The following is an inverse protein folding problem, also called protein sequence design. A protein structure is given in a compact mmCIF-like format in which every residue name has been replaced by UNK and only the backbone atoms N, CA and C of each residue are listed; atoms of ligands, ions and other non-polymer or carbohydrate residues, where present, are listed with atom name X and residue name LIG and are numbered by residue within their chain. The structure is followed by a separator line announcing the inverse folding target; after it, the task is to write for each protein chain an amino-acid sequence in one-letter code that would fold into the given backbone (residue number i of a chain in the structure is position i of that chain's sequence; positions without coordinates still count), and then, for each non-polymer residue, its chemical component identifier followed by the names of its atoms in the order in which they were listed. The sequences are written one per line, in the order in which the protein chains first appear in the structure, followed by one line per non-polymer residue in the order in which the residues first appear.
data_IF_703775337414
#
_entry.id   IF_703775337414
#
_cell.length_a   1.000
_cell.length_b   1.000
_cell.length_c   1.000
_cell.angle_alpha   90.00
_cell.angle_beta   90.00
_cell.angle_gamma   90.00
#
_symmetry.space_group_name_H-M   'P 1'
#
loop_
_entity.id
_entity.type
_entity.pdbx_description
1 polymer ?
#
# COMPACT_ATOMS: atom_id res chain seq x y z
N UNK A 1 -20.81 2.32 -13.82
CA UNK A 1 -20.17 1.91 -15.05
C UNK A 1 -18.96 2.41 -15.47
N UNK A 2 -18.86 3.69 -15.70
CA UNK A 2 -17.79 4.62 -16.36
C UNK A 2 -16.64 4.44 -15.77
N UNK A 3 -16.45 4.70 -14.08
CA UNK A 3 -15.77 4.43 -13.65
C UNK A 3 -14.60 3.09 -13.44
N UNK A 4 -15.72 2.04 -13.33
CA UNK A 4 -15.11 1.09 -13.53
C UNK A 4 -14.61 0.85 -14.91
N UNK A 5 -15.28 0.93 -15.61
CA UNK A 5 -14.67 0.82 -17.22
C UNK A 5 -13.02 0.94 -17.36
N UNK A 6 -12.90 2.51 -16.52
CA UNK A 6 -12.03 3.40 -16.86
C UNK A 6 -10.59 2.22 -15.83
N UNK A 7 -10.78 2.30 -14.90
CA UNK A 7 -10.16 1.60 -13.93
C UNK A 7 -9.52 0.38 -14.68
N UNK A 8 -10.46 -0.60 -15.12
CA UNK A 8 -10.09 -1.86 -15.96
C UNK A 8 -9.05 -1.48 -16.86
N UNK A 9 -9.48 -0.85 -17.78
CA UNK A 9 -8.79 -0.07 -18.70
C UNK A 9 -7.52 0.24 -18.62
N UNK A 10 -7.35 0.95 -17.26
CA UNK A 10 -5.80 1.44 -16.87
C UNK A 10 -5.20 0.63 -16.19
N UNK A 11 -5.89 -0.72 -15.68
CA UNK A 11 -5.12 -2.03 -15.12
C UNK A 11 -4.57 -2.63 -16.46
N UNK A 12 -5.58 -3.44 -17.35
CA UNK A 12 -4.82 -3.90 -18.60
C UNK A 12 -4.09 -2.88 -19.35
N UNK A 13 -4.01 -1.52 -19.48
CA UNK A 13 -2.92 -0.56 -20.12
C UNK A 13 -1.85 -1.40 -19.34
N UNK A 14 -1.66 -1.28 -17.98
CA UNK A 14 -0.19 -1.29 -17.18
C UNK A 14 0.23 -2.96 -17.26
N UNK A 15 -0.48 -3.54 -17.28
CA UNK A 15 -0.32 -4.96 -17.71
C UNK A 15 0.48 -5.28 -19.29
N UNK A 16 -0.31 -4.51 -20.21
CA UNK A 16 0.21 -4.58 -21.60
C UNK A 16 1.53 -3.87 -20.98
N UNK A 17 1.88 -2.82 -20.71
CA UNK A 17 2.81 -2.11 -20.78
C UNK A 17 4.28 -2.86 -19.62
N UNK A 18 3.75 -3.70 -19.00
CA UNK A 18 4.37 -4.50 -18.05
C UNK A 18 5.30 -5.96 -19.15
N UNK A 19 4.23 -6.42 -19.84
CA UNK A 19 4.76 -7.49 -20.53
C UNK A 19 5.21 -7.32 -21.89
N UNK A 20 4.99 -5.90 -22.22
CA UNK A 20 5.12 -5.55 -23.46
C UNK A 20 6.78 -5.57 -23.77
N UNK A 21 7.41 -6.29 -24.88
CA UNK A 21 8.90 -6.59 -24.89
C UNK A 21 9.68 -7.40 -24.39
N UNK A 22 8.79 -8.50 -23.47
CA UNK A 22 8.83 -9.82 -22.49
C UNK A 22 8.33 -10.94 -23.86
N UNK A 23 9.13 -11.83 -23.46
CA UNK A 23 8.84 -13.28 -24.51
C UNK A 23 8.40 -13.70 -23.50
N UNK A 24 7.35 -14.41 -23.71
CA UNK A 24 6.30 -15.54 -22.77
C UNK A 24 6.57 -16.40 -22.60
N UNK A 25 7.90 -17.42 -22.89
CA UNK A 25 8.46 -18.38 -23.07
C UNK A 25 9.57 -18.40 -22.25
N UNK A 26 10.63 -17.47 -22.09
CA UNK A 26 11.60 -16.82 -21.75
C UNK A 26 10.57 -17.08 -19.90
N UNK A 27 9.47 -15.98 -19.89
CA UNK A 27 9.10 -15.84 -18.75
C UNK A 27 8.50 -16.85 -18.06
N UNK A 28 8.25 -18.08 -18.94
CA UNK A 28 7.52 -19.59 -18.17
C UNK A 28 8.76 -20.33 -18.26
N UNK A 29 9.71 -20.48 -18.31
CA UNK A 29 11.01 -20.96 -18.51
C UNK A 29 11.29 -20.24 -17.33
N UNK A 30 12.07 -19.35 -16.70
CA UNK A 30 11.81 -18.90 -15.44
C UNK A 30 11.21 -19.11 -14.01
N UNK A 31 9.71 -19.30 -14.83
CA UNK A 31 8.24 -19.77 -13.42
C UNK A 31 8.86 -21.39 -13.17
N UNK A 32 8.90 -22.36 -14.09
CA UNK A 32 9.45 -23.58 -14.00
C UNK A 32 10.84 -23.68 -13.28
N UNK A 33 11.78 -22.92 -13.13
CA UNK A 33 12.77 -23.08 -12.70
C UNK A 33 12.41 -22.37 -11.08
N UNK A 34 11.83 -21.81 -10.80
CA UNK A 34 11.19 -21.07 -9.27
C UNK A 34 11.16 -21.79 -8.30
N UNK A 35 11.98 -21.60 -7.10
CA UNK A 35 12.14 -22.20 -6.19
C UNK A 35 10.54 -21.97 -4.80
N UNK A 36 9.95 -22.65 -4.97
CA UNK A 36 8.48 -22.18 -4.90
C UNK A 36 8.17 -22.43 -2.88
N UNK A 37 9.46 -23.13 -2.52
CA UNK A 37 9.44 -23.34 -1.27
C UNK A 37 9.79 -22.14 -0.50
N UNK A 38 10.22 -20.84 -1.01
CA UNK A 38 10.67 -19.37 -0.11
C UNK A 38 8.90 -18.48 -0.42
N UNK A 39 8.40 -18.77 -1.32
CA UNK A 39 6.85 -18.44 -0.85
C UNK A 39 6.05 -18.85 0.04
N UNK A 40 6.49 -20.32 0.92
CA UNK A 40 5.87 -20.87 2.60
C UNK A 40 6.19 -19.29 3.40
N UNK A 41 7.29 -18.98 3.71
CA UNK A 41 7.09 -18.20 4.58
C UNK A 41 7.08 -16.82 4.16
N UNK A 42 7.05 -16.55 3.09
CA UNK A 42 6.25 -15.23 2.43
C UNK A 42 4.73 -15.30 2.74
N UNK A 43 3.96 -16.09 3.20
CA UNK A 43 2.45 -16.10 3.04
C UNK A 43 2.36 -16.26 4.56
N UNK A 44 3.16 -16.92 5.49
CA UNK A 44 2.89 -16.67 6.77
C UNK A 44 3.27 -14.96 7.30
N UNK A 45 4.40 -14.71 7.11
CA UNK A 45 4.19 -13.05 7.14
C UNK A 45 3.30 -12.34 6.59
N UNK A 46 2.90 -12.70 5.68
CA UNK A 46 1.62 -12.07 5.09
C UNK A 46 0.32 -12.05 6.12
N UNK A 47 0.02 -13.23 6.40
CA UNK A 47 -1.03 -13.56 7.45
C UNK A 47 -0.68 -13.08 8.92
N UNK A 48 0.46 -12.92 9.58
CA UNK A 48 0.81 -11.90 10.29
C UNK A 48 0.84 -10.88 9.82
N UNK A 49 1.16 -10.31 9.35
CA UNK A 49 0.90 -8.82 8.73
C UNK A 49 -0.69 -8.59 8.97
N UNK A 50 -1.18 -9.05 8.50
CA UNK A 50 -2.96 -9.00 8.90
C UNK A 50 -3.12 -8.88 10.20
N UNK A 51 -3.16 -9.86 11.08
CA UNK A 51 -3.07 -9.88 12.30
C UNK A 51 -2.42 -8.67 13.10
N UNK A 52 -1.07 -8.30 13.07
CA UNK A 52 -0.77 -7.21 13.24
C UNK A 52 -1.50 -5.86 13.37
N UNK A 53 -1.63 -5.61 11.84
CA UNK A 53 -2.60 -4.59 11.01
C UNK A 53 -4.03 -4.50 11.99
N UNK A 54 -4.46 -5.69 12.55
CA UNK A 54 -6.16 -5.50 13.23
C UNK A 54 -6.05 -5.45 14.44
N UNK A 55 -4.67 -6.08 14.97
CA UNK A 55 -4.19 -5.02 16.34
C UNK A 55 -3.96 -4.07 16.56
N UNK A 56 -3.43 -3.42 15.42
CA UNK A 56 -2.78 -1.82 15.53
C UNK A 56 -4.32 -0.84 15.50
N UNK A 57 -4.89 -1.23 14.77
CA UNK A 57 -5.97 -0.69 14.29
C UNK A 57 -7.36 -0.99 15.40
N UNK A 58 -7.22 -2.04 16.35
CA UNK A 58 -8.19 -1.85 17.76
C UNK A 58 -7.35 -1.31 18.74
N UNK A 59 -6.17 -0.43 18.82
CA UNK A 59 -5.53 0.28 19.51
C UNK A 59 -5.73 1.65 19.18
N UNK A 60 -6.20 1.89 17.72
CA UNK A 60 -6.78 3.47 17.50
C UNK A 60 -8.27 3.44 17.98
N UNK A 61 -9.02 2.41 17.80
CA UNK A 61 -10.07 2.62 18.24
C UNK A 61 -10.56 2.31 19.44
N UNK A 62 -9.76 1.93 20.60
CA UNK A 62 -9.76 2.06 22.15
C UNK A 62 -10.09 3.62 22.74
N UNK A 63 -9.46 4.66 21.99
CA UNK A 63 -9.96 5.65 22.55
C UNK A 63 -10.66 6.74 22.41
N UNK A 64 -11.89 5.83 21.13
CA UNK A 64 -12.81 6.34 21.21
C UNK A 64 -14.48 5.56 21.88
N UNK A 65 -13.72 4.72 22.55
CA UNK A 65 -14.72 4.49 24.10
C UNK A 65 -15.27 2.84 23.38
N UNK A 66 -14.45 2.24 22.36
CA UNK A 66 -14.66 1.16 21.86
C UNK A 66 -13.87 -0.03 21.81
N UNK A 67 -13.84 -1.46 22.50
CA UNK A 67 -12.98 -2.45 22.55
C UNK A 67 -13.42 -3.89 21.21
N UNK A 68 -13.23 -3.45 20.07
CA UNK A 68 -13.48 -4.57 18.93
C UNK A 68 -12.42 -5.63 19.60
N UNK A 69 -13.41 -6.62 19.09
CA UNK A 69 -12.30 -8.12 19.33
C UNK A 69 -11.64 -8.15 18.06
N UNK A 70 -9.95 -8.34 18.34
CA UNK A 70 -9.06 -8.62 17.69
C UNK A 70 -9.37 -9.58 16.48
N UNK A 71 -9.92 -10.54 16.47
CA UNK A 71 -10.47 -11.59 15.21
C UNK A 71 -11.47 -10.94 14.42
N UNK A 72 -12.62 -10.27 15.25
CA UNK A 72 -13.08 -9.23 14.36
C UNK A 72 -12.64 -8.13 13.57
N UNK A 73 -11.86 -7.48 13.93
CA UNK A 73 -10.96 -6.58 13.57
C UNK A 73 -10.26 -7.29 12.10
N UNK A 74 -9.73 -8.49 12.39
CA UNK A 74 -8.53 -9.24 11.62
C UNK A 74 -9.79 -9.58 10.52
N UNK A 75 -10.65 -10.28 10.47
CA UNK A 75 -11.41 -10.40 9.07
C UNK A 75 -11.80 -9.63 8.88
N UNK A 76 -12.36 -8.30 9.32
CA UNK A 76 -12.99 -7.05 8.65
C UNK A 76 -11.74 -6.74 7.80
N UNK A 77 -10.46 -6.47 8.17
CA UNK A 77 -8.86 -6.09 7.24
C UNK A 77 -8.71 -6.85 6.23
N UNK A 78 -9.08 -8.44 6.67
CA UNK A 78 -8.87 -8.92 5.27
C UNK A 78 -10.19 -9.09 4.25
N UNK A 79 -11.45 -8.76 4.75
CA UNK A 79 -12.87 -8.52 3.63
C UNK A 79 -12.48 -7.29 2.86
N UNK A 80 -11.39 -5.85 3.25
CA UNK A 80 -10.93 -5.00 2.89
C UNK A 80 -9.87 -5.00 2.25
N UNK A 81 -9.42 -6.30 2.58
CA UNK A 81 -8.00 -6.49 1.39
C UNK A 81 -8.38 -7.02 -0.05
N UNK A 82 -9.88 -8.10 0.11
CA UNK A 82 -10.36 -8.49 -0.90
C UNK A 82 -11.32 -7.68 -1.51
N UNK A 83 -11.73 -7.01 -1.39
CA UNK A 83 -12.81 -5.77 -1.54
C UNK A 83 -12.13 -4.73 -2.69
N UNK A 84 -10.85 -4.51 -2.47
CA UNK A 84 -9.81 -4.13 -3.39
C UNK A 84 -9.75 -5.21 -4.64
N UNK A 85 -9.08 -6.72 -4.30
CA UNK A 85 -9.19 -6.89 -6.01
C UNK A 85 -10.26 -7.25 -6.36
N UNK A 86 -11.32 -6.52 -6.17
CA UNK A 86 -12.62 -6.39 -7.14
C UNK A 86 -12.90 -5.35 -7.59
N UNK A 87 -12.30 -4.08 -6.74
CA UNK A 87 -12.69 -2.48 -6.89
C UNK A 87 -11.67 -1.59 -5.87
N UNK A 88 -10.91 -1.00 -7.14
CA UNK A 88 -9.85 -0.19 -6.57
C UNK A 88 -10.35 0.60 -5.07
N UNK A 89 -9.70 0.59 -4.38
CA UNK A 89 -9.92 1.56 -2.94
C UNK A 89 -11.09 1.17 -2.56
N UNK A 90 -12.14 0.46 -2.58
CA UNK A 90 -12.98 0.28 -1.85
C UNK A 90 -12.93 -0.57 -0.58
N UNK A 91 -11.62 -0.92 -0.47
CA UNK A 91 -11.48 -1.87 1.07
C UNK A 91 -11.58 -1.67 1.83
N UNK A 92 -10.82 0.12 2.08
CA UNK A 92 -10.78 1.00 3.39
C UNK A 92 -12.10 1.07 3.74
N UNK A 93 -12.85 1.64 2.70
CA UNK A 93 -14.57 1.58 3.38
C UNK A 93 -15.65 0.42 3.83
N UNK A 94 -14.89 -1.16 2.88
CA UNK A 94 -15.25 -2.16 3.34
C UNK A 94 -15.10 -2.50 4.35
N UNK A 95 -13.69 -2.28 4.91
CA UNK A 95 -13.14 -3.12 6.25
C UNK A 95 -13.65 -1.93 7.39
N UNK A 96 -13.65 -0.49 7.29
CA UNK A 96 -15.00 0.24 8.30
C UNK A 96 -16.54 -0.48 8.26
N UNK A 97 -16.95 -0.58 7.09
CA UNK A 97 -18.47 -1.22 7.14
C UNK A 97 -18.56 -2.45 8.04
N UNK A 98 -17.56 -3.48 7.29
CA UNK A 98 -17.57 -4.65 8.26
C UNK A 98 -17.21 -4.95 9.90
N UNK A 99 -16.67 -4.07 10.00
CA UNK A 99 -16.48 -4.05 11.78
C UNK A 99 -17.62 -3.08 12.02
N UNK A 100 -17.45 -2.02 11.76
CA UNK A 100 -18.99 -1.09 12.34
C UNK A 100 -20.63 -2.24 12.74
N UNK A 101 -20.97 -2.73 11.24
CA UNK A 101 -21.49 -4.08 10.99
C UNK A 101 -21.80 -4.98 12.18
N UNK A 102 -20.67 -5.54 12.40
CA UNK A 102 -19.88 -6.72 13.46
C UNK A 102 -19.87 -6.32 15.01
N UNK A 103 -19.50 -5.16 15.28
CA UNK A 103 -18.94 -4.68 16.67
C UNK A 103 -20.13 -3.00 17.10
N UNK A 104 -21.04 -3.14 15.94
CA UNK A 104 -21.97 -1.58 16.35
C UNK A 104 -21.36 -0.43 16.60
N UNK A 105 -20.20 -0.48 16.47
CA UNK A 105 -19.05 0.99 16.02
C UNK A 105 -19.91 1.71 15.34
N UNK A 106 -19.96 3.41 15.09
CA UNK A 106 -20.45 3.99 14.38
C UNK A 106 -19.35 4.50 13.13
N UNK A 107 -19.86 4.09 11.87
CA UNK A 107 -18.64 3.94 10.63
C UNK A 107 -18.06 5.29 10.63
N UNK A 108 -18.14 6.41 10.77
CA UNK A 108 -17.83 7.73 10.79
C UNK A 108 -16.52 7.64 11.50
N UNK A 109 -16.60 6.97 12.88
CA UNK A 109 -15.47 6.58 13.96
C UNK A 109 -14.84 5.77 13.21
N UNK A 110 -15.06 5.01 12.91
CA UNK A 110 -13.72 3.72 11.89
C UNK A 110 -13.03 4.08 10.91
N UNK A 111 -13.56 5.23 10.28
CA UNK A 111 -13.38 6.27 8.64
C UNK A 111 -12.29 6.79 9.64
N UNK A 112 -12.60 7.62 10.72
CA UNK A 112 -11.18 8.45 11.06
C UNK A 112 -10.06 7.63 11.71
N UNK A 113 -10.44 6.64 12.17
CA UNK A 113 -9.23 6.18 12.81
C UNK A 113 -8.36 5.15 11.54
N UNK A 114 -9.40 4.60 10.37
CA UNK A 114 -8.71 4.33 9.23
C UNK A 114 -7.71 5.20 8.50
N UNK A 115 -7.73 6.79 8.84
CA UNK A 115 -7.32 7.89 7.87
C UNK A 115 -5.82 8.19 9.12
N UNK A 116 -6.26 7.99 10.12
CA UNK A 116 -5.00 7.79 10.93
C UNK A 116 -4.04 6.88 10.69
N UNK A 117 -4.23 5.54 10.62
CA UNK A 117 -3.15 4.00 10.14
C UNK A 117 -3.06 4.65 8.83
N UNK A 118 -3.55 5.49 7.74
CA UNK A 118 -3.05 5.19 6.45
C UNK A 118 -2.15 6.98 6.65
N UNK A 119 -2.04 7.65 7.63
CA UNK A 119 -1.26 8.89 7.68
C UNK A 119 -0.05 8.14 7.96
N UNK A 120 -0.09 7.44 9.46
CA UNK A 120 1.24 6.92 9.85
C UNK A 120 1.93 5.90 8.50
N UNK A 121 1.00 5.03 7.97
CA UNK A 121 1.87 4.20 6.97
C UNK A 121 2.44 4.64 5.86
N UNK A 122 1.98 6.07 5.31
CA UNK A 122 2.47 7.08 4.65
C UNK A 122 3.90 7.89 5.41
N UNK A 123 3.99 7.92 6.66
CA UNK A 123 5.23 8.59 7.31
C UNK A 123 6.23 7.56 7.20
N UNK A 124 5.81 6.75 7.44
CA UNK A 124 6.78 5.28 8.04
C UNK A 124 6.70 4.92 6.26
N UNK A 125 6.84 5.21 5.68
CA UNK A 125 7.55 4.91 3.89
C UNK A 125 7.99 5.98 3.88
N UNK A 126 7.66 7.24 4.05
CA UNK A 126 8.58 8.03 4.07
C UNK A 126 9.96 7.74 4.79
N UNK A 127 9.86 7.49 5.86
CA UNK A 127 11.00 7.75 6.64
C UNK A 127 11.81 6.12 6.15
N UNK A 128 11.47 5.80 5.62
CA UNK A 128 12.14 3.92 5.31
C UNK A 128 12.74 4.16 4.04
N UNK A 129 12.17 5.06 3.03
CA UNK A 129 12.48 6.12 1.64
C UNK A 129 13.97 6.64 2.86
N UNK A 130 13.70 7.36 3.36
CA UNK A 130 14.76 8.53 3.98
C UNK A 130 15.99 7.62 4.16
N UNK A 131 15.78 6.66 5.17
CA UNK A 131 16.66 5.87 5.51
C UNK A 131 17.75 5.05 4.34
N UNK A 132 16.78 4.63 3.42
CA UNK A 132 17.48 3.95 2.12
C UNK A 132 17.97 4.82 1.32
N UNK A 133 17.73 5.85 1.33
CA UNK A 133 18.79 7.20 0.80
C UNK A 133 19.66 7.21 1.46
N UNK A 134 19.95 7.58 3.07
CA UNK A 134 21.20 7.66 4.01
C UNK A 134 21.67 6.86 3.77
N UNK A 135 21.23 5.57 3.59
CA UNK A 135 22.18 3.96 3.76
C UNK A 135 23.12 3.74 2.44
N UNK A 136 23.46 5.15 1.76
CA UNK A 136 24.40 5.08 0.51
C UNK A 136 23.65 3.92 -0.72
N UNK A 137 22.67 3.25 -0.37
CA UNK A 137 22.15 2.16 -1.90
C UNK A 137 22.44 3.16 -3.19
N UNK A 138 23.39 3.30 -3.58
CA UNK A 138 23.78 3.71 -5.02
C UNK A 138 22.06 3.50 -5.96
N UNK A 139 21.77 2.25 -6.17
CA UNK A 139 20.50 1.62 -6.43
C UNK A 139 19.86 2.91 -6.10
N UNK A 140 19.39 2.91 -5.39
CA UNK A 140 17.57 4.07 -5.24
C UNK A 140 18.79 5.28 -4.85
N UNK A 141 19.53 5.94 -5.10
CA UNK A 141 19.65 6.58 -5.43
C UNK A 141 20.04 7.27 -7.14
N UNK A 142 20.49 6.37 -7.85
CA UNK A 142 20.73 6.35 -8.90
C UNK A 142 18.81 5.88 -9.87
N UNK A 143 17.95 5.15 -9.38
CA UNK A 143 17.06 5.12 -9.97
C UNK A 143 16.33 6.35 -9.93
N UNK A 144 16.06 7.01 -8.58
CA UNK A 144 14.69 7.94 -8.54
C UNK A 144 15.98 9.30 -9.30
N UNK A 145 17.30 9.21 -9.16
CA UNK A 145 18.13 10.05 -10.16
C UNK A 145 17.79 10.03 -11.55
N UNK A 146 18.17 9.11 -12.03
CA UNK A 146 17.76 8.99 -13.92
C UNK A 146 16.11 8.76 -14.13
N UNK A 147 15.34 8.46 -13.07
CA UNK A 147 13.50 8.12 -13.58
C UNK A 147 12.74 9.41 -13.19
N UNK A 148 13.65 9.86 -12.37
CA UNK A 148 12.25 11.07 -11.68
C UNK A 148 13.33 12.42 -11.66
N UNK A 149 14.30 12.79 -11.00
CA UNK A 149 15.10 13.54 -10.92
C UNK A 149 15.59 14.46 -12.24
N UNK A 150 16.34 13.65 -13.10
CA UNK A 150 16.96 13.69 -14.30
C UNK A 150 16.17 14.58 -15.43
N UNK A 151 14.56 13.82 -15.67
CA UNK A 151 13.48 13.58 -16.80
C UNK A 151 12.76 15.10 -16.13
N UNK A 152 12.21 15.02 -14.68
CA UNK A 152 11.68 16.43 -14.70
C UNK A 152 13.13 17.73 -14.49
N UNK A 153 14.30 17.33 -14.14
CA UNK A 153 15.11 18.59 -14.64
C UNK A 153 15.21 18.99 -15.33
N UNK A 154 15.47 18.19 -16.96
CA UNK A 154 15.52 18.20 -18.30
C UNK A 154 14.06 18.93 -18.70
N UNK A 155 12.77 18.58 -18.48
CA UNK A 155 11.79 19.05 -19.08
C UNK A 155 11.49 20.26 -18.30
N UNK A 156 11.91 20.74 -17.17
CA UNK A 156 12.24 21.85 -16.48
C UNK A 156 13.09 22.95 -17.09
N UNK A 157 14.30 22.37 -17.15
CA UNK A 157 15.60 23.37 -17.99
C UNK A 157 15.29 23.61 -19.34
N UNK A 158 14.77 22.67 -20.21
CA UNK A 158 14.28 23.02 -21.40
C UNK A 158 13.06 24.18 -21.40
N UNK A 159 12.28 24.34 -20.78
CA UNK A 159 11.23 25.13 -20.48
C UNK A 159 11.96 26.63 -19.73
N UNK A 160 12.97 26.93 -19.10
CA UNK A 160 13.36 27.77 -18.27
C UNK A 160 14.61 28.58 -18.45
N UNK A 161 15.44 27.58 -18.79
CA UNK A 161 17.16 28.21 -18.50
C UNK A 161 17.95 27.21 -17.96
N UNK A 162 18.99 28.03 -17.55
CA UNK A 162 19.87 27.30 -16.95
C UNK A 162 19.34 26.51 -16.02
N UNK A 163 19.82 25.17 -15.11
CA UNK A 163 19.17 24.29 -14.60
C UNK A 163 18.94 24.63 -12.99
N UNK A 164 20.11 25.40 -13.02
CA UNK A 164 20.61 25.95 -11.09
C UNK A 164 19.96 27.16 -10.82
N UNK A 165 19.14 27.82 -11.63
CA UNK A 165 18.61 28.86 -11.71
C UNK A 165 17.14 28.11 -11.32
N UNK A 166 16.81 27.41 -11.80
CA UNK A 166 15.12 26.49 -11.92
C UNK A 166 15.48 25.94 -10.94
N UNK A 167 15.95 25.28 -10.43
CA UNK A 167 16.48 24.81 -8.85
C UNK A 167 16.42 25.47 -7.39
N UNK A 168 17.36 26.52 -7.88
CA UNK A 168 17.34 27.51 -7.08
C UNK A 168 16.07 28.03 -6.78
N UNK A 169 15.26 28.57 -7.69
CA UNK A 169 14.12 29.62 -7.13
C UNK A 169 12.64 28.31 -7.54
N UNK A 170 12.75 27.23 -7.99
CA UNK A 170 12.06 25.55 -7.31
C UNK A 170 12.47 25.37 -5.53
N UNK A 171 13.63 25.53 -5.08
CA UNK A 171 13.49 25.34 -3.84
C UNK A 171 13.31 26.96 -2.74
N UNK A 172 13.37 27.97 -3.46
CA UNK A 172 12.79 29.41 -3.10
C UNK A 172 10.92 29.38 -3.26
N UNK A 173 10.77 29.13 -4.10
CA UNK A 173 9.50 28.79 -4.02
C UNK A 173 8.35 27.31 -3.20
N UNK A 174 9.31 26.36 -2.99
CA UNK A 174 8.91 25.28 -2.04
C UNK A 174 9.23 26.17 -0.58
N UNK A 175 10.04 26.49 -0.55
CA UNK A 175 10.62 27.45 1.27
C UNK A 175 9.50 28.45 1.20
N UNK A 176 9.47 29.67 0.11
CA UNK A 176 8.07 30.61 0.10
C UNK A 176 6.77 29.99 0.45
N UNK A 177 6.10 28.85 -0.70
CA UNK A 177 5.22 28.15 -0.02
C UNK A 177 4.42 27.50 1.12
N UNK A 178 5.77 27.00 1.84
CA UNK A 178 5.99 26.60 3.08
C UNK A 178 5.74 27.77 4.22
N UNK A 179 6.23 28.63 4.00
CA UNK A 179 6.65 29.92 4.99
C UNK A 179 4.75 30.43 4.63
N UNK A 180 4.45 31.10 3.50
CA UNK A 180 3.53 31.49 3.45
C UNK A 180 2.01 30.74 3.23
N UNK A 181 2.21 29.15 3.15
CA UNK A 181 1.21 28.38 4.12
C UNK A 181 0.98 29.00 5.25
N UNK A 182 2.68 28.64 6.17
CA UNK A 182 2.12 28.77 7.77
C UNK A 182 1.66 30.16 8.15
N UNK A 183 2.42 31.31 7.25
CA UNK A 183 1.61 33.14 7.56
C UNK A 183 0.26 32.66 6.82
N UNK A 184 -0.06 32.67 5.85
CA UNK A 184 -1.69 32.83 5.53
C UNK A 184 -2.18 31.50 5.63
N UNK A 185 -2.08 30.62 6.38
CA UNK A 185 -3.03 29.11 6.77
C UNK A 185 -4.42 29.59 7.30
N UNK A 186 -4.68 30.68 7.98
CA UNK A 186 -5.89 31.25 8.33
C UNK A 186 -6.96 31.81 7.00
N UNK A 187 -6.02 33.14 6.44
CA UNK A 187 -6.55 33.57 4.87
C UNK A 187 -7.15 32.11 3.99
N UNK A 188 -6.11 31.27 3.88
CA UNK A 188 -6.07 30.52 2.67
C UNK A 188 -7.61 29.28 2.89
N UNK A 189 -7.35 28.91 4.41
CA UNK A 189 -8.14 28.24 4.66
C UNK A 189 -10.00 28.33 3.93
N UNK A 190 -10.50 29.58 3.53
CA UNK A 190 -11.38 29.46 3.08
C UNK A 190 -11.68 29.25 1.53
N UNK A 191 -10.57 28.95 0.55
CA UNK A 191 -10.21 28.84 -0.92
C UNK A 191 -10.46 26.95 -0.77
N UNK A 192 -11.49 26.48 -1.60
CA UNK A 192 -11.36 25.04 -1.76
C UNK A 192 -10.42 24.52 -1.89
N UNK A 193 -9.81 25.15 -2.71
CA UNK A 193 -8.49 24.29 -3.33
C UNK A 193 -7.30 24.28 -2.03
N UNK A 194 -7.34 24.91 -1.02
CA UNK A 194 -6.18 24.75 -0.22
C UNK A 194 -7.46 24.52 0.64
N UNK A 195 -8.21 24.13 1.37
CA UNK A 195 -9.15 23.37 2.57
C UNK A 195 -8.32 22.01 2.49
N UNK A 196 -8.37 21.82 1.06
CA UNK A 196 -7.81 19.92 0.74
C UNK A 196 -6.85 19.88 1.04
N UNK A 197 -5.79 20.74 0.73
CA UNK A 197 -4.12 20.26 0.80
C UNK A 197 -3.99 20.74 2.61
N UNK A 198 -5.05 22.01 3.09
CA UNK A 198 -5.09 22.20 4.76
C UNK A 198 -5.32 20.88 4.96
N UNK A 199 -6.80 20.26 5.00
CA UNK A 199 -7.03 19.16 5.84
C UNK A 199 -6.30 17.76 5.52
N UNK A 200 -5.54 18.08 4.53
CA UNK A 200 -4.61 16.52 4.56
C UNK A 200 -3.08 16.78 5.36
N UNK A 201 -3.06 18.20 5.84
CA UNK A 201 -1.86 18.82 6.59
C UNK A 201 -1.93 18.45 7.86
N UNK A 202 -2.76 19.41 8.06
CA UNK A 202 -3.88 18.96 9.50
C UNK A 202 -4.31 17.69 9.98
N UNK A 203 -4.89 16.72 8.69
CA UNK A 203 -4.92 15.41 9.04
C UNK A 203 -3.75 14.77 9.09
N UNK A 204 -2.35 14.82 9.20
CA UNK A 204 -0.93 14.63 9.40
C UNK A 204 -0.80 14.75 10.60
N UNK A 205 -0.67 16.12 10.95
CA UNK A 205 -0.17 16.57 12.17
C UNK A 205 -0.90 15.86 13.11
N UNK A 206 -2.18 16.39 13.30
CA UNK A 206 -3.61 15.36 13.99
C UNK A 206 -3.08 14.02 14.35
N UNK A 207 -3.17 13.26 13.26
CA UNK A 207 -2.68 11.79 13.38
C UNK A 207 -1.12 11.36 13.96
N UNK A 208 -0.21 12.34 13.77
CA UNK A 208 0.85 11.95 14.87
C UNK A 208 0.76 12.45 16.23
N UNK A 209 0.18 13.29 16.50
CA UNK A 209 -0.67 14.12 17.62
C UNK A 209 -1.87 12.97 18.77
N UNK A 210 -2.28 12.14 17.54
CA UNK A 210 -3.24 11.13 18.28
C UNK A 210 -2.68 9.95 18.88
N UNK A 211 -1.03 9.66 18.11
CA UNK A 211 -0.23 8.34 18.30
C UNK A 211 -0.23 8.53 20.18
N UNK A 212 0.76 10.05 20.57
CA UNK A 212 0.86 10.24 21.88
C UNK A 212 -0.45 10.62 23.16
N UNK A 213 -1.75 10.55 22.40
CA UNK A 213 -2.97 10.17 23.33
C UNK A 213 -2.92 8.94 23.44
N UNK A 214 -1.91 7.81 22.86
CA UNK A 214 -3.02 6.23 23.10
C UNK A 214 -2.58 6.34 24.46
N UNK A 215 -3.01 5.43 24.89
CA UNK A 215 -2.57 5.33 26.32
C UNK A 215 -1.78 3.59 26.08
N UNK A 216 -1.45 2.61 24.84
CA UNK A 216 -0.83 2.01 24.70
C UNK A 216 0.07 2.51 23.56
N UNK A 217 0.81 3.62 23.41
CA UNK A 217 1.53 4.38 22.31
C UNK A 217 2.41 3.30 22.18
N UNK A 218 3.35 2.66 23.15
CA UNK A 218 4.68 1.58 23.05
C UNK A 218 3.96 0.24 22.44
N UNK A 219 3.12 -0.65 22.61
CA UNK A 219 2.31 -1.24 22.19
C UNK A 219 1.98 -0.69 20.18
N UNK A 220 1.53 0.03 20.24
CA UNK A 220 0.93 0.49 19.04
C UNK A 220 2.72 0.70 17.50
N UNK A 221 3.22 1.56 18.48
CA UNK A 221 5.22 1.63 17.74
C UNK A 221 5.74 0.55 17.58
N UNK A 222 5.35 -0.62 18.44
CA UNK A 222 6.19 -1.76 18.11
C UNK A 222 5.49 -2.65 17.21
N UNK A 223 3.92 -2.90 17.04
CA UNK A 223 3.62 -3.28 16.36
C UNK A 223 3.36 -2.70 14.87
N UNK A 224 3.63 -1.60 14.62
CA UNK A 224 4.05 -1.07 13.27
C UNK A 224 5.23 -1.25 12.79
N UNK A 225 6.35 -1.04 14.04
CA UNK A 225 7.86 -1.93 13.42
C UNK A 225 7.28 -3.42 12.87
N UNK A 226 6.87 -4.03 13.83
CA UNK A 226 6.91 -5.44 13.34
C UNK A 226 6.01 -5.48 12.28
N UNK A 227 5.04 -4.87 11.84
CA UNK A 227 4.29 -4.83 10.01
C UNK A 227 5.22 -4.51 9.39
N UNK A 228 6.22 -3.71 9.49
CA UNK A 228 6.93 -3.39 8.70
C UNK A 228 8.33 -4.16 8.02
N UNK A 229 8.78 -5.06 9.85
CA UNK A 229 9.76 -5.84 9.50
C UNK A 229 8.93 -7.43 8.75
N UNK A 230 7.45 -7.74 8.84
CA UNK A 230 6.58 -8.21 8.13
C UNK A 230 6.54 -8.11 6.35
N UNK A 231 6.50 -7.08 6.30
CA UNK A 231 6.65 -6.45 5.21
C UNK A 231 7.74 -6.58 4.12
N UNK A 232 8.53 -6.33 5.04
CA UNK A 232 10.03 -6.85 4.87
C UNK A 232 10.20 -8.15 3.91
N UNK A 233 9.96 -9.07 5.30
CA UNK A 233 10.19 -10.57 4.58
C UNK A 233 9.62 -10.96 3.37
N UNK A 234 8.26 -10.42 3.49
CA UNK A 234 7.27 -10.51 2.34
C UNK A 234 7.59 -10.36 1.03
N UNK A 235 8.93 -9.47 0.79
CA UNK A 235 9.17 -8.89 -0.15
C UNK A 235 10.90 -9.84 -0.49
N UNK A 236 11.25 -10.31 0.87
CA UNK A 236 12.53 -10.71 0.75
C UNK A 236 12.78 -11.97 0.25
N UNK A 237 11.73 -13.12 1.13
CA UNK A 237 11.28 -14.60 0.02
C UNK A 237 11.38 -14.81 -0.60
N UNK A 238 10.02 -14.24 -1.89
CA UNK A 238 10.19 -13.86 -3.36
C UNK A 238 11.68 -13.93 -4.02
N UNK A 239 12.22 -13.18 -3.56
CA UNK A 239 13.78 -12.55 -4.10
C UNK A 239 14.51 -14.30 -4.06
N UNK A 240 14.32 -15.04 -3.29
CA UNK A 240 14.95 -16.15 -3.09
C UNK A 240 14.35 -17.65 -3.90
N UNK A 241 13.27 -17.11 -4.29
CA UNK A 241 12.72 -18.16 -5.62
C UNK A 241 13.28 -18.27 -6.79
N UNK A 242 13.96 -16.98 -7.16
CA UNK A 242 15.15 -17.20 -8.59
C UNK A 242 16.66 -16.61 -8.26
N UNK A 243 17.06 -17.68 -9.10
CA UNK A 243 18.51 -17.39 -8.48
C UNK A 243 18.87 -16.63 -8.88
N UNK A 244 18.68 -15.32 -10.16
CA UNK A 244 18.98 -14.24 -10.28
C UNK A 244 18.78 -13.60 -9.09
N UNK A 245 17.53 -13.46 -8.72
CA UNK A 245 17.75 -12.68 -7.05
C UNK A 245 17.91 -13.16 -5.98
N UNK A 246 18.31 -13.97 -6.17
CA UNK A 246 18.58 -14.84 -4.74
C UNK A 246 20.09 -14.04 -4.03
N UNK A 247 20.81 -13.32 -5.03
CA UNK A 247 22.36 -12.88 -3.69
C UNK A 247 21.68 -11.57 -3.60
N UNK A 248 20.22 -10.78 -4.59
CA UNK A 248 20.22 -9.58 -3.62
C UNK A 248 19.42 -9.74 -1.88
N UNK A 249 20.27 -8.84 -1.31
CA UNK A 249 20.36 -8.88 -0.11
C UNK A 249 19.23 -7.75 0.59
N UNK A 250 19.91 -7.31 1.93
CA UNK A 250 18.54 -6.35 2.56
C UNK A 250 18.63 -5.09 1.59
N UNK A 251 19.04 -4.65 1.29
CA UNK A 251 19.31 -3.43 0.59
C UNK A 251 18.56 -3.14 -0.97
N UNK A 252 18.71 -4.27 -1.76
CA UNK A 252 17.89 -4.27 -2.92
C UNK A 252 16.07 -4.68 -2.13
N UNK A 253 15.94 -5.59 -1.34
CA UNK A 253 15.10 -5.36 -0.45
C UNK A 253 14.15 -4.34 -0.22
N UNK A 254 14.68 -3.51 0.66
CA UNK A 254 14.16 -2.29 0.86
C UNK A 254 13.55 -1.25 0.15
N UNK A 255 14.48 -1.08 -1.16
CA UNK A 255 14.33 -0.86 -2.61
C UNK A 255 13.15 -1.45 -2.91
N UNK A 256 12.81 -2.65 -3.21
CA UNK A 256 11.92 -3.13 -3.80
C UNK A 256 10.45 -2.87 -3.09
N UNK A 257 10.33 -2.58 -1.64
CA UNK A 257 9.46 -2.67 -0.66
C UNK A 257 8.69 -1.30 -0.76
N UNK A 258 9.99 0.14 -1.38
CA UNK A 258 10.11 1.22 -0.92
C UNK A 258 8.94 1.80 -2.41
N UNK A 259 9.55 1.23 -3.85
CA UNK A 259 8.96 1.67 -5.27
C UNK A 259 7.99 0.64 -5.40
N UNK A 260 7.38 -0.63 -4.92
CA UNK A 260 6.58 -1.61 -4.73
C UNK A 260 5.34 -0.96 -3.93
N UNK A 261 5.48 -0.45 -2.82
CA UNK A 261 4.63 0.83 -1.90
C UNK A 261 3.88 1.90 -3.34
N UNK A 262 4.73 2.08 -3.87
CA UNK A 262 3.99 3.12 -5.42
C UNK A 262 3.45 2.87 -6.05
N UNK A 263 4.04 1.59 -6.56
CA UNK A 263 2.84 0.30 -7.02
C UNK A 263 1.66 0.27 -6.91
N UNK A 264 1.83 -0.25 -5.59
CA UNK A 264 0.71 -0.36 -4.46
C UNK A 264 -0.66 0.55 -4.67
N UNK A 265 0.13 1.99 -4.41
CA UNK A 265 -0.42 3.24 -4.51
C UNK A 265 -1.52 3.57 -5.81
N UNK A 266 -1.15 2.96 -7.03
CA UNK A 266 -2.12 3.13 -7.95
C UNK A 266 -3.20 2.72 -8.17
N UNK A 267 -3.81 3.77 -8.72
CA UNK A 267 -6.17 3.83 -8.33
C UNK A 267 -6.31 2.51 -9.36
N UNK A 268 -5.41 1.40 -9.50
CA UNK A 268 -6.33 -0.24 -9.75
C UNK A 268 -6.03 -1.21 -8.95
N UNK A 269 -7.07 -2.50 -9.33
CA UNK A 269 -7.25 -3.55 -8.66
C UNK A 269 -6.20 -3.99 -8.02
N UNK A 270 -5.34 -3.55 -6.26
CA UNK A 270 -5.35 -3.70 -5.85
C UNK A 270 -3.44 -4.07 -6.25
N UNK A 271 -2.89 -2.34 -7.31
CA UNK A 271 -2.10 -2.26 -8.08
C UNK A 271 -1.54 -3.74 -9.29
N UNK A 272 -2.32 -4.20 -9.68
CA UNK A 272 -2.50 -4.90 -10.68
C UNK A 272 -1.75 -4.48 -11.85
N UNK A 273 -1.12 -4.69 -12.18
CA UNK A 273 -0.23 -4.30 -13.85
C UNK A 273 0.79 -2.98 -13.25
N UNK A 274 0.70 -1.64 -12.07
CA UNK A 274 1.17 -1.17 -11.93
C UNK A 274 2.63 -1.37 -10.92
N UNK A 275 1.92 -2.28 -10.11
CA UNK A 275 3.79 -3.00 -9.58
C UNK A 275 4.03 -3.82 -10.28
N UNK A 276 3.64 -4.71 -11.29
CA UNK A 276 5.02 -5.72 -11.77
C UNK A 276 5.78 -4.47 -12.65
N UNK A 277 4.28 -3.62 -12.89
CA UNK A 277 5.57 -2.42 -14.19
C UNK A 277 6.97 -2.01 -13.52
N UNK A 278 6.57 -1.53 -12.22
CA UNK A 278 7.38 -0.45 -11.43
C UNK A 278 8.53 -1.20 -10.76
N UNK A 279 8.84 -2.58 -10.22
CA UNK A 279 8.68 -3.51 -9.78
C UNK A 279 9.91 -4.19 -10.65
N UNK A 280 9.98 -4.56 -12.02
CA UNK A 280 10.36 -4.84 -13.07
C UNK A 280 11.38 -4.35 -13.92
N UNK A 281 11.22 -2.66 -13.98
CA UNK A 281 11.59 -1.78 -14.46
C UNK A 281 13.10 -1.12 -13.25
N UNK A 282 12.67 -1.04 -11.98
CA UNK A 282 13.02 -0.99 -10.88
C UNK A 282 14.35 -2.09 -10.27
N UNK A 283 14.52 -3.09 -10.68
CA UNK A 283 15.10 -4.63 -10.51
C UNK A 283 16.12 -3.83 -11.65
N UNK A 284 15.78 -3.97 -12.94
CA UNK A 284 16.27 -3.75 -13.82
C UNK A 284 17.59 -2.43 -13.90
N UNK A 285 16.85 -1.67 -13.26
CA UNK A 285 17.81 -0.36 -13.66
C UNK A 285 18.74 -0.53 -12.30
N UNK A 286 18.23 -0.72 -11.41
CA UNK A 286 19.22 -0.30 -10.03
C UNK A 286 19.70 -1.75 -9.81
N UNK A 287 19.73 -2.76 -10.20
CA UNK A 287 20.77 -3.96 -10.12
C UNK A 287 20.55 -5.23 -11.32
N UNK A 288 20.14 -4.09 -12.89
CA UNK A 288 20.53 -5.16 -13.90
C UNK A 288 19.89 -6.52 -14.02
N UNK A 289 18.93 -6.72 -13.16
CA UNK A 289 18.28 -7.62 -13.06
C UNK A 289 17.23 -7.34 -14.74
N UNK A 290 17.22 -8.83 -15.68
CA UNK A 290 16.71 -8.87 -16.75
C UNK A 290 14.88 -8.83 -16.58
N UNK A 291 14.44 -7.66 -17.51
CA UNK A 291 12.83 -7.35 -17.52
C UNK A 291 12.11 -8.81 -17.11
N UNK A 292 12.20 -10.14 -17.54
CA UNK A 292 11.84 -11.30 -17.44
C UNK A 292 11.62 -11.77 -15.98
N UNK A 293 13.08 -11.97 -15.88
CA UNK A 293 13.28 -11.89 -14.26
C UNK A 293 12.50 -11.47 -12.90
N UNK A 294 13.06 -9.64 -13.43
CA UNK A 294 12.20 -9.00 -12.56
C UNK A 294 11.04 -8.81 -12.53
N UNK A 295 10.30 -9.08 -13.80
CA UNK A 295 8.44 -9.33 -13.58
C UNK A 295 8.66 -10.82 -12.94
N UNK A 296 9.04 -11.77 -12.99
CA UNK A 296 8.95 -13.20 -12.49
C UNK A 296 8.57 -13.12 -10.97
N UNK A 297 9.74 -12.23 -10.88
CA UNK A 297 10.04 -12.10 -8.80
C UNK A 297 8.52 -11.09 -9.21
N UNK A 298 7.85 -10.21 -9.10
CA UNK A 298 6.89 -9.43 -9.14
C UNK A 298 5.73 -9.97 -8.97
N UNK A 299 4.90 -10.89 -9.79
CA UNK A 299 4.81 -11.93 -10.56
C UNK A 299 4.47 -13.21 -9.08
N UNK A 300 5.89 -13.69 -8.85
CA UNK A 300 5.98 -14.10 -7.43
C UNK A 300 5.10 -13.91 -6.35
N UNK A 301 5.53 -12.70 -5.93
CA UNK A 301 5.75 -11.97 -4.67
C UNK A 301 3.60 -11.50 -4.67
N UNK A 302 3.19 -11.08 -5.71
CA UNK A 302 2.08 -10.26 -5.93
C UNK A 302 1.48 -11.53 -5.55
N UNK A 303 1.19 -12.33 -6.99
CA UNK A 303 0.02 -13.19 -7.01
C UNK A 303 -0.15 -14.07 -6.09
N UNK A 304 0.98 -14.54 -5.25
CA UNK A 304 0.92 -15.21 -4.11
C UNK A 304 -0.05 -14.91 -2.73
N UNK A 305 0.26 -13.23 -3.22
CA UNK A 305 -0.67 -12.64 -1.89
C UNK A 305 -2.32 -12.40 -2.29
N UNK A 306 -2.15 -12.67 -3.52
CA UNK A 306 -3.40 -12.42 -4.29
C UNK A 306 -4.38 -13.91 -4.07
N UNK A 307 -4.02 -14.47 -4.23
CA UNK A 307 -4.35 -16.42 -3.66
C UNK A 307 -4.67 -16.17 -2.56
N UNK A 308 -3.69 -15.75 -1.40
CA UNK A 308 -3.88 -15.81 -0.18
C UNK A 308 -5.03 -15.00 0.10
N UNK A 309 -5.25 -13.68 -0.66
CA UNK A 309 -5.87 -12.79 -0.12
C UNK A 309 -7.43 -13.49 -0.45
N UNK A 310 -7.73 -13.74 -1.17
CA UNK A 310 -8.66 -14.49 -2.39
C UNK A 310 -9.17 -15.33 -1.13
N UNK A 311 -8.57 -16.73 -0.65
CA UNK A 311 -9.16 -17.59 0.12
C UNK A 311 -9.20 -17.05 1.55
N UNK A 312 -8.48 -16.54 2.26
CA UNK A 312 -8.77 -15.76 3.51
C UNK A 312 -9.53 -14.88 3.62
N UNK A 313 -9.90 -13.68 2.08
CA UNK A 313 -11.35 -13.10 2.12
C UNK A 313 -12.30 -13.77 2.28
N UNK A 314 -12.99 -14.98 1.52
CA UNK A 314 -13.38 -16.13 1.29
C UNK A 314 -14.02 -16.36 2.85
N UNK A 315 -13.00 -17.09 3.59
CA UNK A 315 -13.20 -17.41 4.79
C UNK A 315 -13.34 -16.18 5.48
N UNK A 316 -13.31 -15.28 5.70
CA UNK A 316 -13.74 -13.97 6.20
C UNK A 316 -15.11 -13.78 6.34
N UNK A 317 -15.64 -13.32 5.27
CA UNK A 317 -16.85 -13.36 5.11
C UNK A 317 -17.23 -14.07 5.61
N UNK A 318 -17.55 -15.39 5.93
CA UNK A 318 -18.33 -16.76 6.39
C UNK A 318 -17.68 -16.89 7.65
N UNK A 319 -16.82 -16.32 8.20
CA UNK A 319 -16.35 -16.29 9.84
C UNK A 319 -17.26 -14.90 10.45
N UNK A 320 -17.57 -13.98 9.72
CA UNK A 320 -17.91 -12.62 9.75
C UNK A 320 -19.23 -12.88 10.04
N UNK A 321 -20.18 -13.53 8.57
CA UNK A 321 -21.23 -12.75 8.31
C UNK A 321 -22.40 -14.36 8.17
N UNK A 322 -21.35 -15.11 7.92
CA UNK A 322 -21.80 -16.50 7.61
C UNK A 322 -23.18 -17.49 8.75
N UNK A 323 -22.98 -16.99 9.64
CA UNK A 323 -23.91 -17.79 10.82
C UNK A 323 -25.20 -16.92 10.97
N UNK A 324 -24.91 -16.00 10.12
CA UNK A 324 -26.24 -14.71 10.66
C UNK A 324 -27.48 -14.66 8.70
N UNK A 325 -26.52 -15.10 8.06
CA UNK A 325 -26.91 -15.28 6.41
C UNK A 325 -27.77 -16.62 6.67
N UNK A 326 -28.11 -17.85 7.35
CA UNK A 326 -28.83 -18.53 7.45
C UNK A 326 -30.03 -18.88 8.57
N UNK A 327 -30.32 -17.83 9.27
CA UNK A 327 -31.21 -17.23 10.25
C UNK A 327 -31.92 -16.18 9.43
N UNK A 328 -31.33 -15.15 8.41
CA UNK A 328 -32.59 -14.19 7.83
C UNK A 328 -33.28 -15.48 6.54
N UNK A 329 -32.31 -16.33 5.98
CA UNK A 329 -33.11 -17.07 5.00
C UNK A 329 -34.23 -17.96 5.58
N UNK A 330 -34.18 -18.37 6.94
CA UNK A 330 -34.87 -19.32 7.59
C UNK A 330 -36.23 -18.42 7.88
N UNK A 331 -36.03 -17.34 8.80
CA UNK A 331 -37.01 -16.59 8.45
C UNK A 331 -37.80 -15.72 7.71
N UNK A 332 -36.99 -15.71 6.59
CA UNK A 332 -37.74 -15.43 5.11
C UNK A 332 -39.02 -16.41 4.78
N UNK A 333 -38.24 -17.64 4.83
CA UNK A 333 -38.63 -18.78 4.03
C UNK A 333 -39.98 -19.16 5.13
N UNK A 334 -39.57 -18.98 6.31
CA UNK A 334 -41.09 -19.15 7.66
C UNK A 334 -41.93 -18.41 7.11
N UNK A 335 -41.80 -17.05 6.90
CA UNK A 335 -42.93 -15.68 7.04
C UNK A 335 -43.72 -15.78 5.65
N UNK A 336 -43.12 -17.07 4.45
CA UNK A 336 -44.03 -16.84 3.07
C UNK A 336 -44.74 -18.23 2.98
N UNK A 337 -44.74 -18.88 4.16
CA UNK A 337 -45.20 -20.45 4.33
C UNK A 337 -46.58 -19.69 5.67
N UNK A 338 -46.49 -19.05 5.82
CA UNK A 338 -47.90 -18.53 6.81
C UNK A 338 -48.75 -17.67 5.99
#
# INVERSE_FOLDING_TARGET
MLKAVLFLSLAALLLWLSFRGIKLSELWSVLRKANYWWLVPAVIFALLSFLIRARRWTLLIEPLGYNPGVMHAYHSVVIGYFANMIFPRLGEVTKCAALSRKENIPFDKLVGTMLIERTIDVLTVLVILGATLAAGTTATGSFLSENVFIPAQQKISSSLGSATIVTVIAVLLIVTAIVMFFMLREKLSARPLFKKVYSFSDGLFSGLKSIFRLKRRWEFLFLTILLWVAYFFMSYFPLLCLESTSRLGVGATMFILVIGSFGMAAPVQSGLGAYHWIISRGMLVAYAIPLEEGLTYATLEHESQMILIAIAGAISLYALFGKKGGKVLSSVVTEKQA
#
